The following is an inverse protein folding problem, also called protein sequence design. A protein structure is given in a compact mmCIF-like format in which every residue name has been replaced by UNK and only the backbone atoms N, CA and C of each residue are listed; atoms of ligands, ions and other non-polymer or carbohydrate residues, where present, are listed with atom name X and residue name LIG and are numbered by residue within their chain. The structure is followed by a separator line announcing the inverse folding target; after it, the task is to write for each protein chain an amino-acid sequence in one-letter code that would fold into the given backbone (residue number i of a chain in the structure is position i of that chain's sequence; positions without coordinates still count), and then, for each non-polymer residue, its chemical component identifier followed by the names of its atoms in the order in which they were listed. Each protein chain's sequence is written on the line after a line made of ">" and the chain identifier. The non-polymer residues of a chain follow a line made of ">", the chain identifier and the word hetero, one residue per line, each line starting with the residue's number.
data_IF_839791612665
#
_entry.id   IF_839791612665
#
_cell.length_a   1.000
_cell.length_b   1.000
_cell.length_c   1.000
_cell.angle_alpha   90.00
_cell.angle_beta   90.00
_cell.angle_gamma   90.00
#
_symmetry.space_group_name_H-M   'P 1'
#
loop_
_entity.id
_entity.type
_entity.pdbx_description
1 polymer ?
#
# COMPACT_ATOMS: atom_id res chain seq x y z
N UNK A 1 19.99 -20.46 7.07
CA UNK A 1 20.15 -18.81 6.82
C UNK A 1 18.66 -17.95 7.09
N UNK A 2 18.00 -17.50 7.83
CA UNK A 2 16.76 -16.45 8.08
C UNK A 2 17.01 -15.04 7.89
N UNK A 3 17.38 -14.66 6.22
CA UNK A 3 17.05 -13.60 6.20
C UNK A 3 16.64 -11.85 7.07
N UNK A 4 16.72 -11.85 8.14
CA UNK A 4 16.66 -10.19 8.49
C UNK A 4 15.16 -10.24 8.40
N UNK A 5 14.49 -11.34 9.10
CA UNK A 5 12.88 -10.57 9.29
C UNK A 5 12.67 -10.12 10.79
N UNK A 6 11.82 -8.80 10.71
CA UNK A 6 11.30 -8.42 12.04
C UNK A 6 9.89 -9.26 12.19
N UNK A 7 10.18 -9.88 13.46
CA UNK A 7 8.59 -10.58 13.28
C UNK A 7 7.40 -10.01 13.63
N UNK A 8 5.86 -10.42 12.81
CA UNK A 8 5.14 -9.85 13.51
C UNK A 8 5.02 -10.45 14.73
N UNK A 9 4.31 -8.39 14.93
CA UNK A 9 3.46 -8.55 16.41
C UNK A 9 1.93 -8.16 16.19
N UNK A 10 1.26 -9.25 16.79
CA UNK A 10 -0.32 -9.05 16.68
C UNK A 10 -0.78 -7.52 17.35
N UNK A 11 0.00 -7.19 18.47
CA UNK A 11 -0.67 -5.91 18.56
C UNK A 11 -0.66 -4.77 18.30
N UNK A 12 0.41 -5.07 16.94
CA UNK A 12 1.06 -3.88 16.13
C UNK A 12 0.54 -4.13 14.52
N UNK A 13 -0.50 -4.46 14.43
CA UNK A 13 -1.67 -5.40 13.64
C UNK A 13 -2.56 -3.95 13.55
N UNK A 14 -3.12 -3.43 12.09
CA UNK A 14 -3.58 -2.26 11.83
C UNK A 14 -4.99 -3.23 11.46
N UNK A 15 -6.59 -2.72 12.31
CA UNK A 15 -7.78 -3.59 12.33
C UNK A 15 -8.37 -2.77 11.38
N UNK A 16 -9.56 -2.82 10.41
CA UNK A 16 -9.62 -2.02 9.39
C UNK A 16 -10.27 -2.03 7.96
N UNK A 17 -10.07 -1.05 7.28
CA UNK A 17 -10.10 -1.19 5.52
C UNK A 17 -9.17 -0.36 5.38
N UNK A 18 -8.43 -1.31 3.73
CA UNK A 18 -7.09 -0.37 3.52
C UNK A 18 -7.52 -0.04 1.87
N UNK A 19 -8.18 0.88 1.50
CA UNK A 19 -8.42 1.14 -0.02
C UNK A 19 -6.99 2.08 -0.47
N UNK A 20 -6.99 2.55 -2.08
CA UNK A 20 -6.55 3.32 -2.79
C UNK A 20 -5.06 2.91 -2.60
N UNK A 21 -4.37 2.21 -1.38
CA UNK A 21 -2.95 2.36 -1.56
C UNK A 21 -2.21 1.82 -2.48
N UNK A 22 -1.27 2.92 -3.19
CA UNK A 22 -0.26 2.55 -3.86
C UNK A 22 0.72 3.52 -3.71
N UNK A 23 2.19 2.84 -4.58
CA UNK A 23 3.38 2.81 -4.42
C UNK A 23 3.76 2.71 -5.65
N UNK A 24 4.97 3.91 -6.04
CA UNK A 24 5.90 4.89 -7.33
C UNK A 24 6.79 4.62 -7.20
N UNK A 25 8.07 4.42 -7.96
CA UNK A 25 9.27 3.97 -8.13
C UNK A 25 10.06 5.76 -8.08
N UNK A 26 9.05 6.97 -8.10
CA UNK A 26 9.47 8.27 -8.43
C UNK A 26 8.87 8.52 -7.32
N UNK A 27 8.81 10.45 -7.40
CA UNK A 27 8.27 11.27 -6.50
C UNK A 27 7.32 11.17 -7.29
N UNK A 28 5.84 11.89 -7.15
CA UNK A 28 4.97 12.42 -7.78
C UNK A 28 5.26 13.63 -7.51
N UNK A 29 4.63 14.44 -9.02
CA UNK A 29 4.17 16.04 -8.67
C UNK A 29 3.28 16.58 -7.73
N UNK A 30 3.22 17.64 -7.53
CA UNK A 30 1.97 18.81 -6.68
C UNK A 30 0.85 18.00 -7.52
N UNK A 31 0.64 18.15 -8.85
CA UNK A 31 -0.37 18.53 -9.79
C UNK A 31 -0.88 16.47 -9.62
N UNK A 32 -0.21 15.79 -9.51
CA UNK A 32 -0.34 14.17 -9.92
C UNK A 32 -0.93 13.99 -8.48
N UNK A 33 -0.06 14.42 -7.16
CA UNK A 33 -0.91 14.24 -5.91
C UNK A 33 -1.90 14.81 -5.47
N UNK A 34 -2.49 15.94 -6.29
CA UNK A 34 -4.17 16.94 -5.52
C UNK A 34 -4.97 16.11 -6.61
N UNK A 35 -4.54 15.33 -8.10
CA UNK A 35 -5.15 14.64 -8.80
C UNK A 35 -5.66 13.28 -8.10
N UNK A 36 -4.74 12.37 -7.46
CA UNK A 36 -5.28 11.10 -6.97
C UNK A 36 -6.05 11.62 -5.65
N UNK A 37 -5.92 12.69 -4.45
CA UNK A 37 -6.54 13.17 -3.92
C UNK A 37 -8.16 13.70 -3.77
N UNK A 38 -8.12 14.09 -5.06
CA UNK A 38 -9.30 14.28 -5.46
C UNK A 38 -10.20 12.80 -6.44
N UNK A 39 -9.65 11.95 -6.34
CA UNK A 39 -9.81 10.82 -7.19
C UNK A 39 -10.11 10.92 -8.73
N UNK A 40 -9.92 12.19 -9.27
CA UNK A 40 -9.53 13.12 -10.25
C UNK A 40 -9.01 12.05 -11.52
N UNK A 41 -7.66 11.49 -11.10
CA UNK A 41 -7.80 10.31 -12.21
C UNK A 41 -7.27 8.68 -11.50
N UNK A 42 -7.46 8.09 -12.59
CA UNK A 42 -7.23 6.52 -12.65
C UNK A 42 -5.70 6.01 -12.07
N UNK A 43 -4.76 7.13 -12.01
CA UNK A 43 -3.28 6.72 -12.04
C UNK A 43 -2.94 5.37 -10.58
N UNK A 44 -2.26 4.62 -11.45
CA UNK A 44 -2.29 3.23 -10.41
C UNK A 44 -0.28 3.43 -10.07
N UNK A 45 0.11 2.89 -8.78
CA UNK A 45 1.40 2.42 -8.72
C UNK A 45 2.13 1.82 -9.69
N UNK A 46 3.45 2.35 -10.00
CA UNK A 46 4.30 0.58 -10.87
C UNK A 46 4.66 0.36 -9.75
N UNK A 47 5.09 0.36 -8.53
CA UNK A 47 5.69 -0.71 -7.37
C UNK A 47 4.82 -1.42 -6.72
N UNK A 48 3.87 -0.85 -6.70
CA UNK A 48 2.21 -1.71 -5.70
C UNK A 48 1.13 -0.85 -6.57
N UNK A 49 0.28 -1.09 -7.55
CA UNK A 49 -1.00 -0.71 -7.60
C UNK A 49 -1.67 -1.41 -6.61
N UNK A 50 -3.02 -0.51 -6.68
CA UNK A 50 -4.18 -0.72 -5.76
C UNK A 50 -5.01 -1.90 -6.77
N UNK A 51 -5.30 -2.89 -6.34
CA UNK A 51 -6.11 -4.00 -7.42
C UNK A 51 -6.92 -4.56 -6.39
N UNK A 52 -8.56 -4.59 -6.27
CA UNK A 52 -9.69 -4.95 -6.22
C UNK A 52 -9.28 -6.53 -6.30
N UNK A 53 -8.70 -6.85 -7.18
CA UNK A 53 -9.17 -8.53 -8.11
C UNK A 53 -7.85 -9.40 -7.35
N UNK A 54 -6.97 -8.83 -6.55
CA UNK A 54 -5.81 -9.91 -6.58
C UNK A 54 -6.62 -11.08 -5.75
N UNK A 55 -6.74 -11.91 -6.35
CA UNK A 55 -6.61 -13.40 -5.30
C UNK A 55 -6.16 -13.67 -3.83
N UNK A 56 -5.29 -12.72 -3.42
CA UNK A 56 -5.20 -13.02 -2.18
C UNK A 56 -5.59 -11.63 -1.34
N UNK A 57 -6.90 -11.17 -2.06
CA UNK A 57 -8.15 -10.27 -1.28
C UNK A 57 -8.31 -10.76 0.21
N UNK A 58 -7.51 -11.66 1.06
CA UNK A 58 -7.51 -11.82 2.66
C UNK A 58 -6.83 -10.60 3.30
N UNK A 59 -7.08 -9.85 3.17
CA UNK A 59 -5.81 -8.16 3.81
C UNK A 59 -5.22 -8.95 5.18
N UNK A 60 -3.98 -9.07 4.69
CA UNK A 60 -2.67 -9.16 5.79
C UNK A 60 -2.09 -8.27 5.32
N UNK A 61 -1.93 -7.05 4.76
CA UNK A 61 -1.22 -6.02 4.56
C UNK A 61 -0.37 -5.62 6.31
N UNK A 62 0.75 -6.77 6.11
CA UNK A 62 1.57 -6.59 7.41
C UNK A 62 2.43 -5.29 7.04
N UNK A 63 2.05 -4.38 7.85
CA UNK A 63 2.87 -3.56 8.03
C UNK A 63 3.81 -3.52 9.36
N UNK A 64 5.17 -4.00 8.73
CA UNK A 64 6.06 -3.60 9.52
C UNK A 64 6.82 -2.31 10.22
N UNK A 65 6.41 -1.96 11.25
CA UNK A 65 6.91 -0.72 12.29
C UNK A 65 8.15 -1.43 12.39
N UNK A 66 9.07 -0.38 12.33
CA UNK A 66 10.40 -0.25 13.52
C UNK A 66 10.26 -0.66 15.10
#
# INVERSE_FOLDING_TARGET
>A
SSMGGLRFEASRAMVGELSEFNVWDRPLSHTELYALAHCSTGMLGNVVPFSEASPSNRPIIAVMGS
#
